data_IF_727972034962
#
_entry.id   IF_727972034962
#
_cell.length_a   1.000
_cell.length_b   1.000
_cell.length_c   1.000
_cell.angle_alpha   90.00
_cell.angle_beta   90.00
_cell.angle_gamma   90.00
#
_symmetry.space_group_name_H-M   'P 1'
#
loop_
_entity.id
_entity.type
_entity.pdbx_description
1 polymer ?
#
# COMPACT_ATOMS: atom_id res chain seq x y z
N UNK A 1 -42.94 -19.07 -23.47
CA UNK A 1 -41.58 -19.42 -23.51
C UNK A 1 -40.47 -18.63 -23.48
N UNK A 2 -41.26 -16.94 -23.69
CA UNK A 2 -39.25 -16.11 -23.84
C UNK A 2 -39.23 -15.80 -22.50
N UNK A 3 -39.59 -15.52 -21.48
CA UNK A 3 -39.61 -15.28 -20.61
C UNK A 3 -38.32 -15.91 -19.05
N UNK A 4 -38.23 -16.81 -19.54
CA UNK A 4 -37.06 -17.59 -18.62
C UNK A 4 -35.96 -17.44 -19.20
N UNK A 5 -35.54 -17.18 -20.38
CA UNK A 5 -33.93 -17.47 -21.32
C UNK A 5 -33.66 -15.65 -20.85
N UNK A 6 -34.68 -14.81 -21.20
CA UNK A 6 -34.18 -13.43 -21.11
C UNK A 6 -33.89 -12.95 -19.65
N UNK A 7 -34.58 -13.76 -18.45
CA UNK A 7 -33.97 -13.74 -17.34
C UNK A 7 -32.67 -14.02 -16.88
N UNK A 8 -32.32 -15.45 -17.32
CA UNK A 8 -31.22 -15.93 -17.37
C UNK A 8 -29.76 -15.23 -18.20
N UNK A 9 -30.05 -15.18 -19.20
CA UNK A 9 -29.36 -14.20 -19.76
C UNK A 9 -29.29 -12.84 -19.46
N UNK A 10 -30.14 -12.49 -18.38
CA UNK A 10 -30.00 -11.02 -17.53
C UNK A 10 -29.31 -11.25 -16.35
N UNK A 11 -29.59 -12.62 -16.33
CA UNK A 11 -28.37 -13.00 -14.94
C UNK A 11 -27.17 -13.32 -15.10
N UNK A 12 -26.85 -14.05 -15.91
CA UNK A 12 -25.58 -14.14 -16.53
C UNK A 12 -24.67 -12.56 -16.94
N UNK A 13 -25.50 -11.87 -17.64
CA UNK A 13 -24.98 -10.38 -18.16
C UNK A 13 -24.45 -9.82 -16.65
N UNK A 14 -25.34 -9.57 -15.26
CA UNK A 14 -25.05 -9.40 -14.11
C UNK A 14 -23.88 -10.06 -13.58
N UNK A 15 -23.65 -11.62 -13.34
CA UNK A 15 -22.49 -12.01 -12.90
C UNK A 15 -21.26 -11.70 -13.38
N UNK A 16 -21.29 -11.58 -15.30
CA UNK A 16 -20.10 -11.22 -15.59
C UNK A 16 -19.67 -10.00 -15.11
N UNK A 17 -20.27 -8.36 -15.49
CA UNK A 17 -20.27 -7.42 -14.79
C UNK A 17 -19.76 -7.55 -13.40
N UNK A 18 -19.77 -8.28 -12.50
CA UNK A 18 -19.92 -8.12 -11.33
C UNK A 18 -18.39 -9.37 -11.30
N UNK A 19 -18.17 -9.98 -11.73
CA UNK A 19 -16.90 -10.95 -12.26
C UNK A 19 -15.72 -9.92 -12.76
N UNK A 20 -16.44 -8.59 -13.46
CA UNK A 20 -14.99 -8.00 -15.01
C UNK A 20 -15.36 -7.02 -13.76
N UNK A 21 -15.59 -6.28 -12.59
CA UNK A 21 -15.52 -5.62 -11.65
C UNK A 21 -14.84 -6.18 -10.40
N UNK A 22 -14.19 -7.16 -10.01
CA UNK A 22 -14.18 -7.63 -8.66
C UNK A 22 -12.80 -7.08 -8.57
N UNK A 23 -11.84 -6.55 -9.08
CA UNK A 23 -10.79 -6.11 -9.04
C UNK A 23 -10.81 -4.75 -8.17
N UNK A 24 -11.85 -4.03 -8.99
CA UNK A 24 -11.70 -2.96 -8.23
C UNK A 24 -12.62 -2.69 -7.04
N UNK A 25 -13.64 -3.73 -6.69
CA UNK A 25 -14.13 -4.17 -5.23
C UNK A 25 -12.78 -4.18 -4.62
N UNK A 26 -11.85 -5.52 -4.85
CA UNK A 26 -10.68 -5.69 -4.25
C UNK A 26 -9.76 -4.32 -3.69
N UNK A 27 -9.45 -4.21 -4.70
CA UNK A 27 -8.84 -2.50 -4.70
C UNK A 27 -9.09 -1.26 -3.39
N UNK A 28 -10.63 -1.44 -3.56
CA UNK A 28 -11.51 -0.32 -2.60
C UNK A 28 -11.08 -1.16 -1.38
N UNK A 29 -11.66 -2.20 -1.14
CA UNK A 29 -11.30 -2.99 0.27
C UNK A 29 -10.08 -2.87 0.41
N UNK A 30 -9.13 -2.82 -0.29
CA UNK A 30 -7.37 -2.84 0.31
C UNK A 30 -7.15 -1.29 0.25
N UNK A 31 -7.96 0.28 -0.17
CA UNK A 31 -7.88 1.10 0.26
C UNK A 31 -8.39 1.84 1.84
N UNK A 32 -9.36 0.78 2.10
CA UNK A 32 -10.36 1.20 3.51
C UNK A 32 -9.18 0.56 4.04
N UNK A 33 -8.82 -0.86 4.11
CA UNK A 33 -8.19 -1.51 5.32
C UNK A 33 -6.65 -0.43 5.40
N UNK A 34 -5.82 0.10 4.39
CA UNK A 34 -5.06 0.71 4.71
C UNK A 34 -4.96 1.86 5.24
N UNK A 35 -6.20 2.38 5.43
CA UNK A 35 -7.01 3.66 6.34
C UNK A 35 -6.38 3.10 7.25
N UNK A 36 -7.57 1.70 8.02
CA UNK A 36 -7.25 1.59 9.10
C UNK A 36 -5.44 1.74 9.56
N UNK A 37 -5.18 0.93 8.86
CA UNK A 37 -3.70 0.48 8.96
C UNK A 37 -2.41 1.79 9.21
N UNK A 38 -2.94 3.36 8.99
CA UNK A 38 -2.66 4.48 8.77
C UNK A 38 -2.97 4.78 10.36
N UNK A 39 -3.56 4.96 10.50
CA UNK A 39 -4.54 5.15 11.77
C UNK A 39 -3.95 4.39 13.28
N UNK A 40 -3.69 2.72 12.98
CA UNK A 40 -3.40 2.05 14.09
C UNK A 40 -1.65 2.32 14.11
N UNK A 41 -1.16 2.30 12.38
CA UNK A 41 0.00 2.90 12.99
C UNK A 41 0.57 4.19 13.91
N UNK A 42 -0.29 5.13 13.11
CA UNK A 42 -0.21 6.75 14.21
C UNK A 42 -0.02 6.53 15.50
N UNK A 43 -1.10 5.37 16.13
CA UNK A 43 -1.15 5.22 17.32
C UNK A 43 -0.26 4.09 17.78
N UNK A 44 0.44 3.63 17.02
CA UNK A 44 1.54 2.66 17.73
C UNK A 44 2.91 3.72 17.48
N UNK A 45 3.16 4.14 16.85
CA UNK A 45 4.52 5.05 16.67
C UNK A 45 4.62 6.35 17.30
N UNK A 46 3.46 6.75 18.13
CA UNK A 46 3.82 7.56 18.79
C UNK A 46 4.04 7.48 20.13
N UNK A 47 5.47 8.85 20.15
CA UNK A 47 6.04 8.43 21.54
C UNK A 47 6.68 6.57 22.07
N UNK A 48 6.88 5.63 20.65
CA UNK A 48 7.31 4.50 20.71
C UNK A 48 8.29 4.47 20.24
N UNK A 49 9.26 2.71 20.20
CA UNK A 49 10.74 2.92 19.10
C UNK A 49 9.85 1.84 18.04
N UNK A 50 10.12 3.02 16.83
CA UNK A 50 9.54 2.41 15.86
C UNK A 50 10.22 1.49 14.73
N UNK A 51 11.40 1.18 14.99
CA UNK A 51 12.28 -0.11 14.70
C UNK A 51 11.21 -0.87 15.36
N UNK A 52 11.30 -1.68 16.74
CA UNK A 52 10.45 -2.27 17.25
C UNK A 52 9.17 -2.80 16.98
N UNK A 53 8.28 -1.62 16.50
CA UNK A 53 7.06 -1.59 16.58
C UNK A 53 7.14 -2.06 15.00
N UNK A 54 8.30 -2.21 14.39
CA UNK A 54 8.04 -2.60 12.74
C UNK A 54 8.43 -4.23 12.94
N UNK A 55 9.29 -4.39 13.87
CA UNK A 55 9.69 -5.80 13.88
C UNK A 55 8.39 -6.33 14.24
N UNK A 56 7.81 -6.22 15.48
CA UNK A 56 6.35 -6.57 15.51
C UNK A 56 5.37 -6.94 14.71
N UNK A 57 5.41 -5.90 13.79
CA UNK A 57 4.28 -5.96 12.80
C UNK A 57 4.59 -6.82 11.76
N UNK A 58 5.76 -7.14 11.24
CA UNK A 58 6.66 -8.05 10.52
C UNK A 58 6.35 -9.25 11.39
N UNK A 59 6.67 -9.90 12.53
CA UNK A 59 6.26 -10.88 13.17
C UNK A 59 4.89 -10.96 13.21
N UNK A 60 3.76 -10.49 13.64
CA UNK A 60 2.27 -10.66 13.46
C UNK A 60 2.51 -11.12 11.98
N UNK A 61 2.12 -10.12 11.08
CA UNK A 61 2.48 -10.73 9.61
C UNK A 61 2.49 -11.85 9.30
N UNK A 62 3.57 -12.59 9.85
CA UNK A 62 4.04 -13.68 9.54
C UNK A 62 3.17 -14.93 10.17
N UNK A 63 2.81 -14.25 11.76
CA UNK A 63 2.25 -15.36 12.37
C UNK A 63 0.56 -15.50 11.85
N UNK A 64 0.00 -14.55 11.08
CA UNK A 64 -1.27 -14.62 10.39
C UNK A 64 -1.02 -15.28 9.29
N UNK A 65 0.51 -15.52 8.40
CA UNK A 65 0.39 -16.39 7.51
C UNK A 65 0.83 -17.48 7.90
N UNK A 66 0.99 -17.57 8.88
CA UNK A 66 1.59 -19.24 9.42
C UNK A 66 0.58 -20.22 8.69
N UNK A 67 -0.52 -20.04 9.07
CA UNK A 67 -1.73 -21.52 8.78
C UNK A 67 -1.03 -22.04 7.10
N UNK A 68 -0.82 -20.73 6.18
CA UNK A 68 -0.64 -20.69 4.68
C UNK A 68 0.77 -21.01 4.66
N UNK A 69 1.86 -20.85 5.12
CA UNK A 69 3.36 -21.30 5.47
C UNK A 69 3.26 -22.99 5.51
N UNK A 70 2.54 -23.05 6.95
CA UNK A 70 2.58 -24.50 6.93
C UNK A 70 2.01 -25.38 6.56
N UNK A 71 0.90 -25.25 5.87
CA UNK A 71 0.04 -25.98 4.85
C UNK A 71 1.29 -25.99 3.53
N UNK A 72 1.63 -24.61 3.16
CA UNK A 72 2.15 -24.70 1.66
C UNK A 72 3.66 -25.97 2.06
N UNK A 73 4.10 -25.98 3.49
CA UNK A 73 5.19 -27.02 3.70
C UNK A 73 4.65 -28.49 3.57
N UNK A 74 3.75 -28.84 3.84
CA UNK A 74 2.82 -29.93 4.20
C UNK A 74 2.66 -30.92 2.98
N UNK A 75 1.61 -29.70 2.39
CA UNK A 75 1.04 -30.58 1.12
C UNK A 75 1.41 -30.09 -0.13
N UNK A 76 2.49 -29.52 -0.16
CA UNK A 76 2.78 -28.72 -1.66
C UNK A 76 1.83 -28.01 -1.92
N UNK A 77 0.81 -27.16 -1.94
CA UNK A 77 -0.13 -26.19 -1.92
C UNK A 77 -0.02 -25.16 -2.51
N UNK A 78 0.88 -24.64 -1.33
CA UNK A 78 1.61 -22.70 -1.51
C UNK A 78 3.13 -22.56 -1.30
N UNK A 79 3.62 -23.68 -1.63
CA UNK A 79 4.98 -23.89 -1.94
C UNK A 79 5.75 -23.48 -3.02
N UNK A 80 5.77 -22.12 -3.66
CA UNK A 80 6.30 -21.39 -4.87
C UNK A 80 6.92 -22.84 -6.12
N UNK A 81 5.71 -23.51 -6.03
CA UNK A 81 6.77 -24.74 -6.96
C UNK A 81 8.05 -25.46 -6.03
N UNK A 82 8.22 -25.83 -5.45
CA UNK A 82 9.70 -25.53 -4.48
C UNK A 82 10.80 -25.41 -5.52
N UNK A 83 10.60 -24.45 -6.12
CA UNK A 83 11.95 -23.96 -7.10
C UNK A 83 12.52 -22.59 -6.49
N UNK A 84 13.78 -22.64 -6.28
CA UNK A 84 14.55 -21.59 -5.67
C UNK A 84 14.27 -20.49 -6.06
N UNK A 85 14.30 -20.19 -7.68
CA UNK A 85 13.67 -18.95 -8.17
C UNK A 85 12.82 -18.27 -7.62
N UNK A 86 11.44 -19.04 -7.42
CA UNK A 86 10.61 -18.55 -6.61
C UNK A 86 10.99 -17.67 -5.19
N UNK A 87 11.48 -18.60 -4.67
CA UNK A 87 11.88 -17.41 -3.38
C UNK A 87 12.73 -16.54 -3.34
N UNK A 88 13.44 -16.19 -4.36
CA UNK A 88 14.48 -15.63 -4.79
C UNK A 88 14.03 -14.30 -5.20
N UNK A 89 13.15 -14.77 -5.86
CA UNK A 89 11.85 -13.31 -6.26
C UNK A 89 11.65 -12.70 -5.36
N UNK A 90 10.68 -13.57 -4.51
CA UNK A 90 9.63 -12.91 -3.78
C UNK A 90 10.79 -12.66 -1.80
N UNK A 91 12.06 -13.00 -2.20
CA UNK A 91 13.27 -12.59 -1.10
C UNK A 91 13.59 -11.00 -1.52
N UNK A 92 13.98 -11.03 -3.25
CA UNK A 92 13.84 -9.49 -3.91
C UNK A 92 13.01 -8.64 -3.47
N UNK A 93 11.83 -9.07 -3.41
CA UNK A 93 10.75 -8.13 -3.35
C UNK A 93 10.58 -7.43 -1.78
N UNK A 94 11.11 -9.13 -0.77
CA UNK A 94 10.80 -8.23 0.60
C UNK A 94 12.19 -7.16 0.72
N UNK A 95 13.25 -7.26 0.17
CA UNK A 95 14.51 -6.80 -0.12
C UNK A 95 13.99 -5.00 -0.18
N UNK A 96 13.88 -5.04 -1.43
CA UNK A 96 13.06 -3.53 -1.87
C UNK A 96 11.95 -2.75 -0.82
N UNK A 97 11.21 -3.77 -0.71
CA UNK A 97 10.03 -2.90 0.07
C UNK A 97 11.13 -2.51 1.82
N UNK A 98 11.90 -3.54 2.47
CA UNK A 98 12.52 -3.25 3.44
C UNK A 98 13.38 -1.47 3.46
N UNK A 99 14.44 -2.04 2.06
CA UNK A 99 15.14 -0.36 1.67
C UNK A 99 14.40 0.67 1.77
N UNK A 100 13.25 0.02 0.65
CA UNK A 100 12.18 1.34 1.05
C UNK A 100 11.63 1.98 2.05
N UNK A 101 11.38 1.33 3.23
CA UNK A 101 10.77 1.32 4.82
C UNK A 101 12.09 2.06 5.21
N UNK A 102 13.55 1.59 5.09
CA UNK A 102 14.37 1.80 6.03
C UNK A 102 14.96 3.29 5.34
N UNK A 103 15.17 4.10 4.42
CA UNK A 103 14.59 5.10 3.63
C UNK A 103 13.58 6.55 4.11
N UNK A 104 12.31 5.60 4.20
CA UNK A 104 11.43 6.67 4.31
C UNK A 104 11.26 6.91 5.91
N UNK A 105 11.79 6.06 6.53
CA UNK A 105 11.56 6.22 8.22
C UNK A 105 12.59 6.97 8.55
N UNK A 106 13.99 6.89 7.34
CA UNK A 106 15.07 8.15 8.25
C UNK A 106 15.01 9.58 7.35
N UNK A 107 13.68 9.35 6.39
CA UNK A 107 13.36 10.70 5.88
C UNK A 107 12.40 11.33 7.03
N UNK A 108 11.27 10.42 7.45
CA UNK A 108 10.35 10.95 8.17
C UNK A 108 10.61 11.79 9.68
N UNK A 109 11.84 11.07 9.82
CA UNK A 109 12.61 11.41 11.33
C UNK A 109 13.47 12.95 11.43
N UNK A 110 13.40 13.08 10.02
CA UNK A 110 14.09 14.31 9.71
C UNK A 110 13.44 15.61 8.65
N UNK A 111 12.54 15.52 8.23
CA UNK A 111 11.84 15.83 6.95
C UNK A 111 10.43 16.52 8.18
N UNK A 112 9.73 17.51 7.73
CA UNK A 112 9.04 17.79 8.04
C UNK A 112 7.80 17.39 7.00
N UNK A 113 6.41 16.59 7.69
CA UNK A 113 5.38 15.77 6.92
C UNK A 113 4.78 16.67 5.93
N UNK A 114 4.64 18.19 6.07
CA UNK A 114 4.39 19.01 4.61
C UNK A 114 5.88 19.02 3.23
N UNK A 115 6.94 18.37 3.90
CA UNK A 115 7.61 18.21 2.27
C UNK A 115 7.65 17.06 2.02
N UNK A 116 7.47 15.95 2.90
CA UNK A 116 6.82 14.21 2.74
C UNK A 116 6.05 13.81 1.94
N UNK A 117 5.02 14.63 2.17
CA UNK A 117 3.30 14.35 1.59
C UNK A 117 3.70 14.68 0.15
N UNK A 118 4.04 15.64 -0.06
CA UNK A 118 4.54 15.99 -2.09
C UNK A 118 4.91 14.77 -2.40
N UNK A 119 6.34 14.47 -2.09
CA UNK A 119 7.34 13.20 -2.77
C UNK A 119 6.15 11.89 -2.39
N UNK A 120 5.66 11.47 -1.48
CA UNK A 120 5.17 10.38 -1.61
C UNK A 120 3.69 10.46 -2.68
N UNK A 121 3.11 11.82 -2.79
CA UNK A 121 2.43 11.79 -4.05
C UNK A 121 2.56 11.86 -5.50
N UNK A 122 3.84 11.80 -5.38
CA UNK A 122 4.40 11.60 -6.87
C UNK A 122 4.49 9.92 -6.82
N UNK A 123 4.50 8.88 -5.97
CA UNK A 123 4.02 7.39 -6.02
C UNK A 123 3.20 7.01 -7.24
N UNK A 124 2.29 7.05 -7.13
CA UNK A 124 0.93 6.75 -8.09
C UNK A 124 1.57 7.39 -9.78
N UNK A 125 2.19 8.31 -9.72
CA UNK A 125 2.72 9.41 -11.16
C UNK A 125 3.52 7.58 -11.57
N UNK A 126 4.64 7.73 -10.29
CA UNK A 126 5.58 6.95 -10.75
C UNK A 126 5.29 5.95 -11.20
N UNK A 127 4.14 5.01 -10.74
CA UNK A 127 3.65 3.70 -10.91
C UNK A 127 2.79 3.74 -12.35
N UNK A 128 2.22 4.85 -12.80
CA UNK A 128 1.69 4.70 -14.26
C UNK A 128 2.12 5.03 -14.92
N UNK A 129 3.90 5.70 -14.79
CA UNK A 129 4.86 5.55 -15.85
C UNK A 129 5.05 4.00 -16.21
N UNK A 130 5.73 3.82 -14.98
CA UNK A 130 6.17 2.30 -15.20
C UNK A 130 4.92 1.25 -16.02
N UNK A 131 3.61 1.52 -15.42
CA UNK A 131 2.78 0.24 -15.92
C UNK A 131 2.17 0.90 -17.71
N UNK A 132 2.70 1.78 -17.62
CA UNK A 132 2.25 2.05 -19.51
C UNK A 132 3.39 1.85 -20.23
N UNK A 133 4.62 1.55 -19.50
CA UNK A 133 5.78 1.63 -20.52
C UNK A 133 6.39 0.00 -20.19
N UNK A 134 6.12 -0.77 -19.20
CA UNK A 134 6.47 -2.28 -18.59
C UNK A 134 5.84 -3.09 -19.21
N UNK A 135 3.74 -2.95 -18.61
CA UNK A 135 3.09 -3.41 -18.66
C UNK A 135 1.77 -3.12 -20.50
N UNK A 136 2.29 -2.30 -20.70
CA UNK A 136 1.67 -1.55 -22.18
C UNK A 136 -0.11 -0.98 -21.89
N UNK A 137 -0.21 -0.87 -20.74
CA UNK A 137 -1.34 -0.23 -20.07
C UNK A 137 -2.04 0.73 -20.91
N UNK A 138 -3.22 0.25 -21.05
CA UNK A 138 -4.15 1.53 -22.23
C UNK A 138 -5.12 1.74 -21.29
N UNK A 139 -5.57 3.24 -20.59
CA UNK A 139 -6.44 3.71 -20.29
C UNK A 139 -7.27 4.49 -21.20
N UNK A 140 -8.52 4.49 -21.13
CA UNK A 140 -9.37 5.52 -21.55
C UNK A 140 -9.54 6.81 -21.14
N UNK A 141 -10.31 7.51 -21.69
CA UNK A 141 -10.36 9.01 -20.91
C UNK A 141 -10.72 9.71 -19.74
N UNK A 142 -11.93 8.54 -19.16
CA UNK A 142 -12.59 8.62 -18.05
C UNK A 142 -11.39 8.51 -17.53
N UNK A 143 -10.36 7.04 -17.04
CA UNK A 143 -9.54 7.01 -16.56
C UNK A 143 -8.27 7.71 -16.16
N UNK A 144 -8.12 8.49 -17.36
CA UNK A 144 -7.28 9.47 -17.59
C UNK A 144 -7.49 10.64 -16.70
N UNK A 145 -9.06 10.88 -17.12
CA UNK A 145 -9.34 12.14 -16.48
C UNK A 145 -9.30 12.09 -14.48
N UNK A 146 -9.86 10.69 -14.13
CA UNK A 146 -9.59 10.46 -13.11
C UNK A 146 -8.58 10.66 -12.46
N UNK A 147 -6.95 9.48 -12.82
CA UNK A 147 -5.97 10.08 -12.25
C UNK A 147 -5.61 11.45 -12.40
N UNK A 148 -6.03 12.08 -13.45
CA UNK A 148 -5.00 13.32 -13.06
C UNK A 148 -5.65 14.71 -12.10
N UNK A 149 -7.19 14.10 -12.02
CA UNK A 149 -8.05 14.64 -10.74
C UNK A 149 -7.27 14.09 -9.40
N UNK A 150 -7.10 12.46 -9.29
CA UNK A 150 -6.19 12.43 -8.18
C UNK A 150 -5.04 12.70 -7.43
N UNK A 151 -4.76 13.07 -9.28
CA UNK A 151 -2.94 13.78 -8.71
C UNK A 151 -3.34 15.07 -8.33
N UNK A 152 -4.10 15.98 -9.28
CA UNK A 152 -4.99 16.98 -8.62
C UNK A 152 -4.75 17.63 -6.92
N UNK A 153 -5.52 16.27 -6.41
CA UNK A 153 -6.10 16.30 -4.89
C UNK A 153 -4.50 16.00 -3.99
N UNK A 154 -3.99 15.11 -4.54
CA UNK A 154 -2.89 14.84 -3.80
C UNK A 154 -2.12 15.96 -3.45
N UNK A 155 -1.87 16.58 -4.90
CA UNK A 155 -1.04 17.81 -4.76
C UNK A 155 -1.68 19.14 -3.98
N UNK A 156 -3.20 19.39 -4.00
CA UNK A 156 -3.30 19.94 -3.06
C UNK A 156 -3.00 20.10 -1.41
N UNK A 157 -4.00 19.01 -1.14
CA UNK A 157 -3.20 18.50 0.01
C UNK A 157 -1.80 18.59 0.64
N UNK A 158 -1.09 18.58 -0.24
CA UNK A 158 0.11 18.82 -0.05
C UNK A 158 0.53 19.69 0.12
N UNK A 159 0.24 20.84 -0.57
CA UNK A 159 0.04 21.85 -0.48
C UNK A 159 -0.47 23.11 1.02
N UNK A 160 -1.28 22.38 1.84
CA UNK A 160 -2.09 23.17 2.69
C UNK A 160 -1.21 22.51 3.88
N UNK A 161 -0.91 22.03 3.91
CA UNK A 161 1.20 21.29 4.91
C UNK A 161 2.52 22.00 4.39
N UNK A 162 2.41 22.87 3.73
CA UNK A 162 3.88 23.49 3.04
C UNK A 162 4.64 24.63 3.32
N UNK A 163 3.59 25.38 4.19
CA UNK A 163 3.78 27.19 4.90
C UNK A 163 5.23 27.12 5.49
N UNK A 164 5.91 26.15 5.47
CA UNK A 164 7.13 25.83 6.94
C UNK A 164 8.30 26.07 5.89
N UNK A 165 8.97 27.17 5.55
CA UNK A 165 10.68 27.48 4.76
C UNK A 165 11.59 26.15 4.95
N UNK A 166 11.98 25.70 4.30
CA UNK A 166 12.95 24.36 4.13
C UNK A 166 14.20 24.69 3.64
N UNK A 167 15.72 24.83 3.35
CA UNK A 167 16.51 24.82 2.47
C UNK A 167 16.66 23.33 1.51
N UNK A 168 15.69 23.20 0.76
CA UNK A 168 15.72 22.13 -0.10
C UNK A 168 16.61 21.46 -0.91
N UNK A 169 17.91 22.29 -1.01
CA UNK A 169 19.05 22.29 -2.22
C UNK A 169 19.61 21.25 -1.51
N UNK A 170 20.01 21.05 0.04
CA UNK A 170 21.41 20.13 0.41
C UNK A 170 21.06 19.24 1.25
N UNK A 171 19.72 18.56 1.37
CA UNK A 171 19.13 17.83 2.33
C UNK A 171 19.88 16.16 1.63
N UNK A 172 19.93 15.30 2.28
CA UNK A 172 20.68 13.96 1.73
C UNK A 172 18.92 13.22 2.63
N UNK A 173 18.30 14.38 3.60
CA UNK A 173 16.89 13.53 3.66
C UNK A 173 16.16 13.44 2.87
N UNK A 174 15.76 14.64 1.96
CA UNK A 174 15.02 14.36 0.70
C UNK A 174 15.55 13.85 -0.18
N UNK A 175 16.54 13.42 -0.77
CA UNK A 175 17.04 12.30 -1.61
C UNK A 175 16.76 10.73 -1.24
N UNK A 176 16.62 10.58 0.76
CA UNK A 176 16.07 9.63 1.20
C UNK A 176 14.81 9.16 0.91
N UNK A 177 14.02 10.11 0.84
CA UNK A 177 12.60 10.13 0.78
C UNK A 177 12.33 10.11 -0.64
N UNK A 178 12.87 10.89 -1.66
CA UNK A 178 12.85 10.05 -3.13
C UNK A 178 13.21 8.57 -3.27
N UNK A 179 13.94 8.18 -3.27
CA UNK A 179 14.56 7.46 -3.15
C UNK A 179 13.49 6.14 -2.37
N UNK A 180 12.69 6.24 -1.33
CA UNK A 180 12.05 5.34 -0.87
C UNK A 180 10.38 5.65 -1.18
N UNK A 181 10.30 6.49 -2.32
CA UNK A 181 9.11 6.93 -2.84
C UNK A 181 9.13 5.79 -4.03
N UNK A 182 10.50 5.56 -4.67
CA UNK A 182 10.68 5.37 -6.34
C UNK A 182 10.76 3.83 -5.82
N UNK A 183 11.64 3.35 -4.98
CA UNK A 183 11.68 2.02 -4.36
C UNK A 183 10.00 1.60 -3.84
N UNK A 184 9.52 2.11 -3.31
CA UNK A 184 8.25 1.92 -3.59
C UNK A 184 7.12 1.81 -4.47
N UNK A 185 7.45 2.61 -5.65
CA UNK A 185 6.84 2.59 -6.88
C UNK A 185 7.53 1.01 -7.68
N UNK A 186 8.93 0.59 -7.43
CA UNK A 186 9.28 -0.28 -8.28
C UNK A 186 8.57 -1.44 -7.79
N UNK A 187 8.39 -1.27 -6.32
CA UNK A 187 7.75 -2.62 -5.67
C UNK A 187 6.22 -2.82 -6.30
N UNK A 188 5.73 -2.03 -6.19
CA UNK A 188 4.42 -1.89 -6.49
C UNK A 188 4.04 -2.46 -8.17
N UNK A 189 4.98 -2.08 -9.43
CA UNK A 189 5.03 -2.91 -10.12
C UNK A 189 5.72 -4.39 -10.50
N UNK A 190 6.59 -4.59 -9.60
CA UNK A 190 6.52 -5.71 -9.03
C UNK A 190 6.06 -6.69 -8.73
N UNK A 191 5.18 -6.37 -7.74
CA UNK A 191 4.08 -6.96 -7.13
C UNK A 191 3.42 -7.48 -8.50
N UNK A 192 3.04 -7.09 -9.37
CA UNK A 192 2.36 -7.20 -10.68
C UNK A 192 3.00 -8.16 -11.08
N UNK A 193 4.45 -8.02 -11.67
CA UNK A 193 5.22 -8.97 -11.88
C UNK A 193 5.20 -9.99 -11.50
N UNK A 194 5.23 -10.18 -10.31
CA UNK A 194 5.20 -11.07 -9.44
C UNK A 194 3.98 -12.03 -9.70
N UNK A 195 2.50 -11.40 -9.25
CA UNK A 195 1.56 -12.09 -9.35
C UNK A 195 1.06 -12.48 -10.60
N UNK A 196 1.51 -11.97 -11.77
CA UNK A 196 1.54 -13.43 -13.53
C UNK A 196 2.23 -14.19 -13.28
N UNK A 197 2.77 -14.93 -11.85
CA UNK A 197 3.65 -15.91 -12.39
C UNK A 197 3.37 -17.02 -10.87
N UNK A 198 2.83 -16.01 -9.68
CA UNK A 198 2.85 -16.86 -8.18
C UNK A 198 1.12 -16.46 -8.05
N UNK A 199 0.59 -17.38 -7.09
CA UNK A 199 -1.18 -17.03 -6.23
C UNK A 199 -0.97 -15.98 -5.09
N UNK A 200 -1.25 -15.00 -5.04
CA UNK A 200 -1.99 -13.72 -3.74
C UNK A 200 -0.95 -14.46 -2.94
N UNK A 201 -1.78 -15.54 -2.02
CA UNK A 201 -1.57 -16.16 -1.36
C UNK A 201 -0.34 -17.08 -0.89
N UNK A 202 0.51 -17.57 -1.29
CA UNK A 202 1.69 -17.61 -1.76
C UNK A 202 2.60 -16.71 -1.54
N UNK A 203 2.43 -15.68 -2.59
CA UNK A 203 3.64 -14.18 -2.47
C UNK A 203 3.55 -13.23 -0.96
N UNK A 204 1.88 -13.52 -0.51
CA UNK A 204 1.67 -12.87 0.90
C UNK A 204 2.47 -13.57 2.00
N UNK A 205 2.58 -15.05 2.03
CA UNK A 205 3.07 -15.73 2.85
C UNK A 205 4.32 -15.32 3.53
N UNK A 206 4.74 -16.42 1.98
CA UNK A 206 6.24 -15.94 1.79
C UNK A 206 7.45 -14.45 2.30
N UNK A 207 6.43 -13.56 1.45
CA UNK A 207 7.04 -12.00 1.50
C UNK A 207 7.11 -11.95 2.99
N UNK A 208 5.79 -12.56 3.80
CA UNK A 208 5.66 -11.48 5.29
C UNK A 208 6.58 -12.22 6.00
N UNK A 209 7.49 -13.88 5.60
CA UNK A 209 8.10 -14.37 6.30
C UNK A 209 9.41 -13.55 6.30
N UNK A 210 10.04 -13.36 5.06
CA UNK A 210 11.24 -12.56 4.19
C UNK A 210 11.30 -11.55 5.11
N UNK A 211 9.80 -10.77 5.26
CA UNK A 211 10.12 -9.28 6.11
C UNK A 211 10.88 -9.48 6.95
N UNK A 212 9.58 -10.73 8.14
CA UNK A 212 10.13 -10.56 9.52
C UNK A 212 11.61 -11.13 9.35
N UNK A 213 12.08 -11.87 8.96
CA UNK A 213 13.74 -12.34 9.13
C UNK A 213 14.57 -11.36 8.84
N UNK A 214 14.49 -10.47 7.55
CA UNK A 214 15.01 -9.16 7.41
C UNK A 214 15.04 -8.32 8.14
N UNK A 215 13.82 -7.70 8.75
CA UNK A 215 13.91 -7.31 9.63
C UNK A 215 14.26 -7.31 10.85
N UNK A 216 14.15 -8.59 11.45
CA UNK A 216 14.79 -9.30 12.49
C UNK A 216 15.72 -8.75 12.73
N UNK A 217 16.94 -9.35 11.60
CA UNK A 217 18.23 -9.37 11.34
C UNK A 217 18.81 -7.83 11.26
N UNK A 218 17.91 -6.63 10.81
CA UNK A 218 18.11 -5.44 10.85
C UNK A 218 18.60 -4.99 12.20
N UNK A 219 17.45 -5.52 12.94
CA UNK A 219 17.41 -4.70 14.38
C UNK A 219 17.89 -5.21 14.87
N UNK A 220 18.59 -6.43 14.79
CA UNK A 220 19.54 -7.26 16.12
C UNK A 220 21.11 -6.34 15.70
N UNK A 221 21.71 -5.93 14.14
CA UNK A 221 22.24 -5.72 13.55
C UNK A 221 22.63 -3.95 14.28
N UNK A 222 21.55 -3.70 13.83
CA UNK A 222 21.40 -2.02 14.65
C UNK A 222 21.37 -2.15 16.22
N UNK A 223 20.92 -2.88 16.99
CA UNK A 223 21.18 -3.09 18.33
C UNK A 223 22.60 -3.63 18.74
N UNK A 224 23.49 -4.06 18.03
CA UNK A 224 24.84 -3.81 18.27
C UNK A 224 25.64 -2.78 18.33
N UNK A 225 24.70 -1.34 17.53
CA UNK A 225 25.60 -0.33 17.18
C UNK A 225 24.83 0.58 18.07
N UNK A 226 24.36 0.21 19.34
CA UNK A 226 23.07 0.55 19.88
C UNK A 226 23.96 2.23 20.30
N UNK A 227 23.61 3.53 20.32
CA UNK A 227 23.81 4.44 21.04
C UNK A 227 22.97 5.05 21.77
N UNK A 228 23.23 5.62 23.05
CA UNK A 228 22.46 5.67 24.25
C UNK A 228 21.22 6.48 23.96
N UNK A 229 19.91 6.70 23.93
CA UNK A 229 18.73 7.41 24.16
C UNK A 229 17.78 6.42 23.16
N UNK A 230 17.46 5.45 22.87
CA UNK A 230 16.51 4.95 22.16
C UNK A 230 15.47 5.06 22.81
N UNK A 231 14.11 5.32 22.66
CA UNK A 231 12.95 5.31 23.44
C UNK A 231 12.74 3.33 23.40
N UNK A 232 12.28 3.44 24.90
CA UNK A 232 12.11 2.21 25.01
C UNK A 232 10.83 2.14 24.10
N UNK A 233 10.54 0.67 23.99
CA UNK A 233 9.64 -0.34 22.97
C UNK A 233 8.09 -0.70 24.14
N UNK A 234 7.03 0.33 23.84
CA UNK A 234 6.16 -0.02 24.45
C UNK A 234 5.20 -1.02 24.05
N UNK A 235 4.36 -1.81 24.73
CA UNK A 235 3.37 -2.83 23.78
C UNK A 235 2.05 -1.74 23.94
N UNK A 236 1.80 -2.05 22.97
CA UNK A 236 0.16 -1.26 22.16
C UNK A 236 -0.86 -2.13 21.32
N UNK A 237 -1.97 -2.28 21.76
CA UNK A 237 -2.55 -3.30 21.28
C UNK A 237 -3.17 -2.53 19.35
N UNK A 238 -2.99 -1.46 19.66
CA UNK A 238 -2.98 -1.03 17.74
C UNK A 238 -1.22 -1.76 16.95
N UNK A 239 -0.65 -2.42 17.37
CA UNK A 239 0.67 -2.63 16.55
C UNK A 239 -0.14 -3.87 16.09
N UNK A 240 -0.95 -4.89 17.37
CA UNK A 240 -1.18 -6.11 16.52
C UNK A 240 -2.64 -5.77 15.19
N UNK A 241 -3.32 -4.70 15.51
CA UNK A 241 -4.32 -3.65 14.64
C UNK A 241 -3.62 -3.50 12.86
N UNK A 242 -2.18 -3.15 13.45
CA UNK A 242 -1.35 -2.54 12.17
C UNK A 242 -1.39 -3.87 11.23
N UNK A 243 -0.79 -4.98 12.07
CA UNK A 243 -0.53 -6.21 11.65
C UNK A 243 -1.36 -7.16 10.56
N UNK A 244 -2.81 -7.02 10.99
CA UNK A 244 -3.92 -7.56 10.74
C UNK A 244 -4.83 -6.23 9.73
N UNK A 245 -4.96 -5.34 9.62
CA UNK A 245 -5.36 -4.06 8.72
C UNK A 245 -4.41 -4.20 7.11
N UNK A 246 -3.06 -4.21 7.46
CA UNK A 246 -2.27 -4.33 6.35
C UNK A 246 -2.14 -5.62 5.78
N UNK A 247 -1.95 -7.08 6.40
CA UNK A 247 -2.18 -8.19 6.48
C UNK A 247 -3.43 -8.22 5.13
N UNK A 248 -4.48 -7.81 5.71
CA UNK A 248 -6.10 -8.25 4.62
C UNK A 248 -5.85 -7.07 3.47
N UNK A 249 -5.10 -5.71 4.10
CA UNK A 249 -5.35 -4.89 2.69
C UNK A 249 -4.63 -5.40 1.68
N UNK A 250 -3.04 -6.19 1.78
CA UNK A 250 -2.43 -6.44 1.10
C UNK A 250 -2.37 -7.79 0.33
N UNK A 251 -3.58 -8.27 0.80
CA UNK A 251 -4.60 -10.20 0.07
C UNK A 251 -5.56 -9.10 -0.83
N UNK A 252 -6.37 -8.40 -0.29
CA UNK A 252 -7.27 -7.36 -1.46
C UNK A 252 -6.32 -7.16 -2.57
N UNK A 253 -5.06 -6.29 -2.05
CA UNK A 253 -4.16 -5.62 -3.33
C UNK A 253 -3.74 -6.71 -4.12
N UNK A 254 -3.16 -7.78 -3.47
CA UNK A 254 -2.77 -8.76 -4.48
C UNK A 254 -3.87 -9.72 -5.58
N UNK A 255 -4.73 -9.67 -4.41
CA UNK A 255 -6.34 -10.40 -5.36
C UNK A 255 -6.47 -9.68 -6.44
N UNK A 256 -6.69 -8.24 -6.07
CA UNK A 256 -6.59 -7.42 -7.09
C UNK A 256 -6.08 -7.37 -8.49
N UNK A 257 -4.48 -7.73 -8.55
CA UNK A 257 -3.56 -7.50 -9.09
C UNK A 257 -3.79 -8.72 -10.20
N UNK A 258 -3.79 -9.46 -9.46
CA UNK A 258 -4.28 -10.83 -9.97
C UNK A 258 -4.60 -11.30 -11.25
N UNK A 259 -6.07 -10.50 -11.02
CA UNK A 259 -7.15 -10.75 -11.48
C UNK A 259 -6.49 -10.27 -13.30
N UNK A 260 -7.15 -10.55 -14.77
CA UNK A 260 -6.46 -10.38 -15.89
C UNK A 260 -6.67 -9.30 -16.37
N UNK A 261 -8.18 -8.46 -16.17
CA UNK A 261 -7.94 -6.94 -16.59
C UNK A 261 -8.23 -6.13 -15.51
N UNK A 262 -7.22 -6.36 -14.23
CA UNK A 262 -6.71 -5.50 -13.82
C UNK A 262 -5.65 -4.70 -13.97
N UNK A 263 -6.07 -2.92 -13.83
CA UNK A 263 -4.43 -2.30 -14.01
C UNK A 263 -4.10 -1.61 -13.03
N UNK A 264 -2.69 -2.06 -12.98
CA UNK A 264 -2.15 -1.26 -11.55
C UNK A 264 -1.37 0.06 -11.15
N UNK A 265 -1.87 0.98 -12.92
CA UNK A 265 -2.35 2.42 -12.42
C UNK A 265 -3.18 2.37 -12.14
N UNK A 266 -4.59 2.08 -12.42
CA UNK A 266 -5.88 2.71 -11.45
C UNK A 266 -5.73 1.67 -10.06
N UNK A 267 -5.24 0.56 -9.74
CA UNK A 267 -5.21 -0.16 -8.15
C UNK A 267 -4.44 0.86 -7.76
N UNK A 268 -3.48 1.35 -8.36
CA UNK A 268 -2.66 2.12 -7.29
C UNK A 268 -3.23 3.41 -6.85
N UNK A 269 -3.90 4.24 -7.56
CA UNK A 269 -4.40 5.48 -7.49
C UNK A 269 -5.41 5.08 -6.32
N UNK A 270 -6.63 3.83 -6.48
CA UNK A 270 -7.78 3.76 -5.87
C UNK A 270 -6.90 3.82 -3.99
N UNK A 271 -5.86 2.67 -4.36
CA UNK A 271 -5.41 2.78 -2.57
C UNK A 271 -5.00 3.94 -1.96
N UNK A 272 -4.66 5.17 -2.64
CA UNK A 272 -4.58 6.53 -2.10
C UNK A 272 -6.28 6.90 -1.82
N UNK A 273 -7.16 6.45 -2.12
CA UNK A 273 -8.54 6.57 -1.21
C UNK A 273 -8.50 6.17 0.14
N UNK A 274 -7.45 5.25 0.83
CA UNK A 274 -6.90 5.33 2.16
C UNK A 274 -7.16 6.30 3.10
N UNK A 275 -6.62 7.81 2.22
CA UNK A 275 -6.44 9.08 3.08
C UNK A 275 -7.95 9.07 3.31
N UNK A 276 -9.04 9.28 2.55
CA UNK A 276 -10.40 9.36 3.05
C UNK A 276 -10.43 9.01 4.75
N UNK A 277 -10.01 7.82 5.04
CA UNK A 277 -10.63 7.02 6.24
C UNK A 277 -9.57 7.76 7.14
N UNK A 278 -8.57 8.25 6.78
CA UNK A 278 -7.32 8.58 7.98
C UNK A 278 -7.63 9.98 7.87
N UNK A 279 -8.38 10.67 6.81
CA UNK A 279 -8.94 12.18 7.39
C UNK A 279 -10.30 11.64 8.38
N UNK A 280 -10.90 11.52 8.09
CA UNK A 280 -12.44 11.01 8.93
C UNK A 280 -12.14 11.00 10.19
N UNK A 281 -11.61 9.94 10.48
CA UNK A 281 -10.54 9.69 11.86
C UNK A 281 -9.91 11.01 12.14
N UNK A 282 -9.06 11.92 12.06
CA UNK A 282 -8.62 13.34 12.08
C UNK A 282 -9.52 14.20 12.24
N UNK A 283 -10.59 14.36 12.06
CA UNK A 283 -11.61 15.09 11.60
C UNK A 283 -12.48 14.56 13.36
N UNK A 284 -12.84 13.39 13.06
CA UNK A 284 -13.83 12.80 14.26
C UNK A 284 -13.41 13.11 15.24
N UNK A 285 -12.19 12.31 15.49
CA UNK A 285 -11.59 11.64 16.56
C UNK A 285 -10.45 12.91 17.43
N UNK A 286 -9.73 13.71 16.39
CA UNK A 286 -8.64 13.70 16.75
C UNK A 286 -9.15 15.93 16.90
N UNK A 287 -10.30 15.90 16.04
CA UNK A 287 -10.45 17.53 16.46
C UNK A 287 -9.98 18.68 15.68
N UNK A 288 -9.17 18.28 14.67
CA UNK A 288 -8.33 18.34 13.55
C UNK A 288 -8.68 19.82 12.89
N UNK A 289 -8.05 21.25 12.72
CA UNK A 289 -8.46 22.54 12.32
C UNK A 289 -8.34 22.22 10.66
N UNK A 290 -9.06 23.24 10.18
CA UNK A 290 -8.78 23.42 8.93
C UNK A 290 -9.33 22.38 8.03
N UNK A 291 -10.66 21.74 9.22
CA UNK A 291 -11.98 20.71 8.24
C UNK A 291 -12.10 21.26 6.73
N UNK A 292 -12.26 22.29 6.31
CA UNK A 292 -13.06 23.21 5.31
C UNK A 292 -12.54 23.06 4.28
N UNK A 293 -10.98 23.14 4.30
CA UNK A 293 -10.32 22.85 2.73
C UNK A 293 -9.78 21.65 2.74
N UNK A 294 -9.71 20.35 3.72
CA UNK A 294 -9.85 19.62 3.62
C UNK A 294 -11.01 18.82 3.14
N UNK A 295 -12.23 18.88 3.34
CA UNK A 295 -13.56 18.35 2.99
C UNK A 295 -13.31 19.02 1.57
N UNK A 296 -13.34 19.77 0.91
CA UNK A 296 -13.41 20.10 -0.46
C UNK A 296 -12.35 19.25 -1.17
N UNK A 297 -11.07 19.33 -0.38
CA UNK A 297 -10.23 18.07 -1.44
C UNK A 297 -10.75 16.87 -1.45
N UNK A 298 -11.40 16.07 -0.22
CA UNK A 298 -11.84 15.20 0.02
C UNK A 298 -12.98 14.77 -1.30
N UNK A 299 -13.87 15.93 -1.65
CA UNK A 299 -14.43 16.02 -2.84
C UNK A 299 -13.89 16.02 -3.78
N UNK A 300 -12.76 16.38 -4.07
CA UNK A 300 -12.04 16.05 -5.57
C UNK A 300 -11.35 14.71 -5.33
N UNK A 301 -10.94 13.90 -4.78
CA UNK A 301 -10.63 12.67 -4.37
C UNK A 301 -11.89 11.55 -4.11
N UNK A 302 -12.87 11.59 -4.13
CA UNK A 302 -14.12 10.93 -4.31
C UNK A 302 -14.38 11.10 -5.43
N UNK A 303 -14.41 12.30 -6.37
CA UNK A 303 -14.70 12.24 -8.07
C UNK A 303 -13.32 11.53 -8.42
N UNK A 304 -12.39 11.81 -8.45
CA UNK A 304 -11.18 11.09 -9.10
C UNK A 304 -11.68 9.88 -9.05
N UNK A 305 -11.75 8.88 -7.67
CA UNK A 305 -12.50 7.79 -7.63
C UNK A 305 -13.48 6.97 -8.10
N UNK A 306 -14.46 7.88 -8.57
CA UNK A 306 -15.25 7.85 -9.08
C UNK A 306 -15.13 7.63 -10.80
N UNK A 307 -14.43 8.81 -11.29
CA UNK A 307 -14.67 8.45 -12.49
C UNK A 307 -13.60 7.24 -12.83
N UNK A 308 -12.65 6.77 -12.08
CA UNK A 308 -12.25 5.72 -12.61
C UNK A 308 -12.79 3.97 -12.27
N UNK A 309 -13.58 4.52 -11.34
CA UNK A 309 -14.32 3.10 -11.44
C UNK A 309 -15.78 2.98 -12.44
N UNK A 310 -16.04 4.33 -13.18
CA UNK A 310 -16.79 4.48 -13.86
C UNK A 310 -16.39 4.24 -15.82
N UNK A 311 -15.05 4.30 -15.71
CA UNK A 311 -13.93 4.14 -16.26
C UNK A 311 -13.58 2.59 -16.77
N UNK A 312 -13.67 2.14 -15.75
CA UNK A 312 -13.63 0.56 -15.60
C UNK A 312 -14.71 -0.31 -15.73
#
# INVERSE_FOLDING_TARGET
>A
AGTTSDLRLHGLSKICNFAANMWLILALCSALGLGFYDIMKKLSVRDNNVPGVLLLNTIFGTLLMSPVIIGGLMHGYYGLGNTVTGHLLIGLKAVIVLSSWILGYFAIKHLPLTIQGPINATRPVMVLVGALIIFGERLNLLQWAGILLGFASLFFISRIGSKEGFSLRSSKWLWMSIGATTLGAISALYDKYLLGFYKPLEVQAWYSLYQACLMGLLVFALGRWHTAGATPLQWRWSILGISIFLTAADLAYFYSLSMPDSMISVVSMIRRGSVLVSFAYGVIVLHERHVREKLIDLGVLLLSLGLLVAGS
#
